data_IF_266447953641
#
_entry.id   IF_266447953641
#
_cell.length_a   1.000
_cell.length_b   1.000
_cell.length_c   1.000
_cell.angle_alpha   90.00
_cell.angle_beta   90.00
_cell.angle_gamma   90.00
#
_symmetry.space_group_name_H-M   'P 1'
#
loop_
_entity.id
_entity.type
_entity.pdbx_description
1 polymer ?
#
# COMPACT_ATOMS: atom_id res chain seq x y z
N UNK A 1 -15.05 0.01 2.80
CA UNK A 1 -15.43 1.08 1.79
C UNK A 1 -14.45 1.93 1.92
N UNK A 2 -15.37 3.14 2.45
CA UNK A 2 -14.47 4.91 2.45
C UNK A 2 -13.13 4.79 2.27
N UNK A 3 -12.41 3.92 3.08
CA UNK A 3 -11.06 4.34 2.94
C UNK A 3 -10.20 4.02 1.79
N UNK A 4 -10.84 3.10 0.94
CA UNK A 4 -10.61 2.50 -0.34
C UNK A 4 -11.09 4.47 -1.35
N UNK A 5 -12.09 4.43 -1.40
CA UNK A 5 -12.39 5.72 -1.86
C UNK A 5 -11.61 7.12 -1.63
N UNK A 6 -10.96 6.96 -0.33
CA UNK A 6 -10.35 8.64 -0.14
C UNK A 6 -8.84 8.24 -0.85
N UNK A 7 -8.14 7.16 -0.74
CA UNK A 7 -6.56 6.46 -0.58
C UNK A 7 -6.62 6.01 -2.07
N UNK A 8 -7.60 5.40 -3.06
CA UNK A 8 -7.67 4.70 -4.17
C UNK A 8 -6.59 3.31 -3.85
N UNK A 9 -6.09 3.03 -2.95
CA UNK A 9 -5.46 1.89 -2.25
C UNK A 9 -5.06 1.59 -0.88
N UNK A 10 -5.99 0.22 -0.36
CA UNK A 10 -5.86 0.47 1.03
C UNK A 10 -4.63 -1.29 1.25
N UNK A 11 -4.32 -1.13 2.65
CA UNK A 11 -3.52 -2.25 3.32
C UNK A 11 -4.67 -3.24 4.05
N UNK A 12 -5.44 -4.38 4.34
CA UNK A 12 -6.19 -4.79 5.04
C UNK A 12 -6.13 -6.27 4.73
N UNK A 13 -6.74 -7.18 5.87
CA UNK A 13 -6.83 -8.70 6.02
C UNK A 13 -7.63 -8.85 4.12
N UNK A 14 -6.87 -10.43 4.31
CA UNK A 14 -7.87 -10.70 2.86
C UNK A 14 -9.51 -10.81 3.33
N UNK A 15 -9.65 -11.46 4.51
CA UNK A 15 -10.60 -11.95 4.41
C UNK A 15 -12.10 -10.68 4.45
N UNK A 16 -11.28 -9.26 4.80
CA UNK A 16 -12.15 -8.13 4.87
C UNK A 16 -12.18 -7.80 3.83
N UNK A 17 -11.02 -8.16 2.58
CA UNK A 17 -11.25 -7.42 1.02
C UNK A 17 -12.04 -8.40 0.08
N UNK A 18 -12.17 -9.50 0.80
CA UNK A 18 -12.86 -10.62 -0.07
C UNK A 18 -14.45 -9.86 0.22
N UNK A 19 -15.03 -9.43 1.56
CA UNK A 19 -16.25 -9.39 1.89
C UNK A 19 -17.05 -7.65 1.37
N UNK A 20 -15.54 -6.99 0.84
CA UNK A 20 -15.79 -5.31 0.87
C UNK A 20 -16.15 -5.37 -0.86
N UNK A 21 -14.94 -6.58 -1.58
CA UNK A 21 -15.28 -6.26 -3.24
C UNK A 21 -16.48 -6.64 -3.81
N UNK A 22 -17.58 -7.18 -2.98
CA UNK A 22 -18.82 -7.22 -4.09
C UNK A 22 -19.36 -5.97 -4.04
N UNK A 23 -19.50 -5.35 -2.74
CA UNK A 23 -19.65 -3.92 -2.24
C UNK A 23 -19.47 -3.03 -3.18
N UNK A 24 -17.86 -2.71 -3.31
CA UNK A 24 -17.68 -1.40 -4.30
C UNK A 24 -18.07 -1.82 -5.95
N UNK A 25 -17.90 -3.48 -6.38
CA UNK A 25 -18.57 -3.60 -7.62
C UNK A 25 -19.73 -3.05 -7.61
N UNK A 26 -20.77 -2.98 -6.70
CA UNK A 26 -22.16 -2.59 -7.02
C UNK A 26 -22.23 -1.19 -6.28
N UNK A 27 -21.43 -0.50 -6.05
CA UNK A 27 -21.63 0.97 -5.54
C UNK A 27 -21.34 1.61 -6.56
N UNK A 28 -20.37 0.90 -7.31
CA UNK A 28 -19.69 1.98 -8.59
C UNK A 28 -20.91 1.47 -9.92
N UNK A 29 -21.25 0.22 -10.11
CA UNK A 29 -22.33 0.16 -11.03
C UNK A 29 -22.84 0.83 -10.81
N UNK A 30 -24.39 1.26 -9.63
CA UNK A 30 -24.94 2.25 -9.55
C UNK A 30 -24.14 3.41 -9.50
N UNK A 31 -23.22 4.22 -9.49
CA UNK A 31 -22.86 5.54 -9.35
C UNK A 31 -22.70 5.58 -11.25
N UNK A 32 -22.19 4.54 -12.14
CA UNK A 32 -22.75 4.63 -13.28
C UNK A 32 -23.37 4.64 -14.11
N UNK A 33 -25.08 4.46 -13.29
CA UNK A 33 -26.17 4.64 -13.91
C UNK A 33 -27.10 5.80 -13.26
N UNK A 34 -26.82 6.89 -13.77
CA UNK A 34 -27.11 7.90 -13.44
C UNK A 34 -28.65 7.74 -12.54
N UNK A 35 -29.65 6.73 -13.42
CA UNK A 35 -30.76 6.88 -12.74
C UNK A 35 -31.29 6.07 -11.48
N UNK A 36 -29.77 5.29 -10.94
CA UNK A 36 -30.29 4.89 -9.61
C UNK A 36 -29.30 5.71 -8.51
N UNK A 37 -28.97 7.05 -8.48
CA UNK A 37 -28.42 8.08 -8.20
C UNK A 37 -28.65 7.79 -7.14
N UNK A 38 -30.07 7.71 -6.17
CA UNK A 38 -30.52 7.67 -5.00
C UNK A 38 -30.13 6.43 -4.11
N UNK A 39 -29.81 5.62 -4.72
CA UNK A 39 -29.34 3.45 -4.58
C UNK A 39 -28.10 3.69 -4.16
N UNK A 40 -26.97 4.34 -4.96
CA UNK A 40 -25.70 4.77 -4.18
C UNK A 40 -25.43 5.79 -3.54
N UNK A 41 -26.08 6.78 -3.02
CA UNK A 41 -25.74 7.51 -2.30
C UNK A 41 -26.46 6.83 -0.78
N UNK A 42 -27.28 5.99 -0.56
CA UNK A 42 -27.47 5.45 0.56
C UNK A 42 -26.17 4.53 1.36
N UNK A 43 -25.54 3.87 0.42
CA UNK A 43 -24.18 3.62 0.68
C UNK A 43 -23.28 4.14 1.07
N UNK A 44 -23.28 5.11 0.68
CA UNK A 44 -21.94 6.28 0.89
C UNK A 44 -22.44 7.91 1.43
N UNK A 45 -22.49 7.84 2.80
CA UNK A 45 -22.71 9.19 3.51
C UNK A 45 -22.59 10.26 3.02
N UNK A 46 -21.01 10.12 2.52
CA UNK A 46 -20.47 11.32 2.54
C UNK A 46 -20.60 12.16 1.12
N UNK A 47 -21.09 13.10 1.26
CA UNK A 47 -21.12 14.10 -0.26
C UNK A 47 -19.89 14.02 -0.69
N UNK A 48 -18.68 14.46 -0.33
CA UNK A 48 -17.30 14.97 -1.08
C UNK A 48 -16.72 13.44 -1.74
N UNK A 49 -17.26 12.74 -0.98
CA UNK A 49 -16.54 10.92 -1.40
C UNK A 49 -17.65 10.55 -3.03
N UNK A 50 -18.79 11.03 -2.69
CA UNK A 50 -19.91 10.69 -3.90
C UNK A 50 -19.38 11.58 -5.00
N UNK A 51 -18.81 13.28 -4.80
CA UNK A 51 -18.57 13.71 -6.08
C UNK A 51 -17.20 13.22 -6.70
N UNK A 52 -16.42 12.83 -5.60
CA UNK A 52 -14.70 12.28 -5.71
C UNK A 52 -15.38 10.67 -6.51
N UNK A 53 -16.10 9.76 -6.49
CA UNK A 53 -16.24 8.98 -7.18
C UNK A 53 -16.73 9.03 -8.42
N UNK A 54 -17.80 9.86 -8.57
CA UNK A 54 -18.35 10.34 -10.08
C UNK A 54 -17.67 10.89 -10.83
N UNK A 55 -16.70 11.99 -10.45
CA UNK A 55 -16.18 12.72 -11.47
C UNK A 55 -14.70 12.52 -11.39
N UNK A 56 -13.47 11.56 -10.58
CA UNK A 56 -12.26 11.35 -10.51
C UNK A 56 -12.05 9.50 -11.23
N UNK A 57 -13.21 8.90 -10.13
CA UNK A 57 -12.79 7.30 -10.35
C UNK A 57 -13.37 6.86 -11.49
N UNK A 58 -14.87 7.10 -11.82
CA UNK A 58 -15.47 6.52 -12.74
C UNK A 58 -15.39 6.75 -14.08
N UNK A 59 -14.88 7.56 -14.28
CA UNK A 59 -14.04 8.01 -15.84
C UNK A 59 -12.85 7.17 -16.07
N UNK A 60 -12.25 7.26 -14.93
CA UNK A 60 -10.56 5.97 -14.96
C UNK A 60 -11.18 4.51 -15.21
N UNK A 61 -12.46 4.16 -14.91
CA UNK A 61 -12.83 2.36 -15.09
C UNK A 61 -13.44 2.84 -16.05
N UNK A 62 -13.53 3.23 -17.04
CA UNK A 62 -14.19 3.57 -18.62
C UNK A 62 -15.21 2.33 -18.62
N UNK A 63 -15.59 2.00 -19.84
CA UNK A 63 -16.38 0.79 -20.33
C UNK A 63 -16.32 -0.86 -19.71
N UNK A 64 -15.46 -0.68 -18.53
CA UNK A 64 -15.58 -2.20 -17.59
C UNK A 64 -17.19 -2.62 -16.86
N UNK A 65 -17.39 -3.18 -16.85
CA UNK A 65 -18.41 -4.10 -16.27
C UNK A 65 -18.34 -4.58 -15.20
N UNK A 66 -17.01 -4.90 -14.69
CA UNK A 66 -17.20 -5.61 -13.51
C UNK A 66 -15.47 -5.53 -12.92
N UNK A 67 -15.41 -5.72 -11.80
CA UNK A 67 -14.13 -6.11 -11.25
C UNK A 67 -13.30 -4.87 -10.86
N UNK A 68 -13.85 -4.00 -10.79
CA UNK A 68 -12.97 -2.67 -10.33
C UNK A 68 -11.98 -2.81 -9.47
N UNK A 69 -11.38 -3.23 -8.67
CA UNK A 69 -10.57 -3.73 -7.36
C UNK A 69 -9.68 -5.09 -7.97
N UNK A 70 -8.43 -4.75 -7.85
CA UNK A 70 -7.73 -5.24 -7.22
C UNK A 70 -6.97 -5.70 -6.32
N UNK A 71 -6.45 -6.81 -5.94
CA UNK A 71 -6.16 -7.59 -4.99
C UNK A 71 -4.95 -8.44 -5.11
N UNK A 72 -3.52 -7.96 -3.90
CA UNK A 72 -2.33 -8.50 -4.09
C UNK A 72 -1.89 -8.68 -2.82
N UNK A 73 -1.47 -10.61 -2.83
CA UNK A 73 -1.06 -10.78 -1.22
C UNK A 73 0.61 -9.99 -0.83
N UNK A 74 0.38 -9.75 0.18
CA UNK A 74 1.44 -9.79 0.87
C UNK A 74 2.50 -10.44 1.66
N UNK A 75 1.33 -10.93 2.22
CA UNK A 75 2.10 -11.76 3.43
C UNK A 75 1.37 -11.75 5.04
N UNK A 76 1.85 -12.69 5.79
CA UNK A 76 0.97 -12.56 6.99
C UNK A 76 1.36 -11.44 7.65
N UNK A 77 0.34 -10.79 9.01
CA UNK A 77 0.60 -10.18 9.37
C UNK A 77 1.31 -10.52 10.91
N UNK A 78 2.70 -9.78 11.58
CA UNK A 78 3.46 -10.49 12.66
C UNK A 78 1.84 -10.43 14.21
N UNK A 79 1.81 -11.16 14.50
CA UNK A 79 1.25 -11.51 15.85
C UNK A 79 -0.24 -12.53 15.93
N UNK A 80 -1.02 -12.05 15.11
CA UNK A 80 -1.92 -12.94 14.45
C UNK A 80 -1.95 -13.45 13.38
N UNK A 81 -1.02 -13.87 12.47
CA UNK A 81 -0.43 -14.60 11.27
C UNK A 81 -1.56 -14.27 10.17
N UNK A 82 -2.04 -13.56 10.62
CA UNK A 82 -3.90 -13.24 9.03
C UNK A 82 -3.24 -12.70 7.91
N UNK A 83 -2.89 -13.24 7.18
CA UNK A 83 -2.79 -12.96 5.24
C UNK A 83 -2.98 -11.52 5.19
N UNK A 84 -2.46 -10.46 5.17
CA UNK A 84 -2.61 -8.95 4.75
C UNK A 84 -2.54 -9.18 3.16
N UNK A 85 -3.05 -7.98 2.81
CA UNK A 85 -3.65 -8.04 1.20
C UNK A 85 -3.59 -6.45 1.28
N UNK A 86 -2.89 -5.87 -0.08
CA UNK A 86 -2.93 -4.39 -1.07
C UNK A 86 -4.38 -4.86 -1.76
N UNK A 87 -5.45 -3.87 -1.66
CA UNK A 87 -6.37 -3.81 -2.10
C UNK A 87 -6.44 -2.71 -2.86
N UNK A 88 -6.66 -2.03 -4.52
CA UNK A 88 -6.09 -1.02 -4.80
C UNK A 88 -7.53 -0.99 -6.16
N UNK A 89 -8.26 0.27 -6.22
CA UNK A 89 -8.94 0.47 -7.41
C UNK A 89 -8.08 0.50 -8.89
N UNK A 90 -8.64 0.07 -9.87
CA UNK A 90 -7.68 -0.15 -11.43
C UNK A 90 -7.70 1.42 -12.04
N UNK A 91 -6.58 1.67 -12.32
CA UNK A 91 -6.73 2.98 -13.03
C UNK A 91 -6.44 3.95 -12.38
N UNK A 92 -6.28 4.07 -11.44
CA UNK A 92 -6.39 4.98 -9.51
C UNK A 92 -5.07 5.43 -9.44
N UNK A 93 -4.28 4.78 -9.90
CA UNK A 93 -2.54 4.51 -9.50
C UNK A 93 -2.33 5.87 -9.33
N UNK A 94 -2.10 6.91 -10.07
CA UNK A 94 -2.04 8.37 -10.29
C UNK A 94 -2.71 9.30 -9.76
N UNK A 95 -4.02 9.10 -8.91
CA UNK A 95 -4.71 9.89 -7.95
C UNK A 95 -4.26 10.01 -7.07
N UNK A 96 -3.94 11.56 -6.31
CA UNK A 96 -3.73 11.96 -5.48
C UNK A 96 -4.83 11.16 -3.74
N UNK A 97 -4.16 11.03 -2.62
CA UNK A 97 -5.06 10.87 -1.78
C UNK A 97 -5.57 11.87 -1.36
N UNK A 98 -6.74 11.90 -1.10
CA UNK A 98 -8.08 13.00 -1.24
C UNK A 98 -7.87 13.79 0.06
N UNK A 99 -7.03 15.17 0.16
CA UNK A 99 -6.81 15.63 0.91
C UNK A 99 -7.66 16.25 1.89
N UNK A 100 -9.29 16.39 1.65
CA UNK A 100 -10.22 17.31 1.68
C UNK A 100 -10.86 16.47 3.23
N UNK A 101 -10.74 15.63 3.75
CA UNK A 101 -10.96 14.10 4.90
C UNK A 101 -9.91 14.88 6.20
N UNK A 102 -8.65 15.21 5.99
CA UNK A 102 -7.31 14.86 6.32
C UNK A 102 -7.21 15.79 7.42
N UNK A 103 -8.22 16.79 7.74
CA UNK A 103 -8.83 17.83 8.51
C UNK A 103 -9.25 17.18 9.62
N UNK A 104 -9.63 15.92 10.22
CA UNK A 104 -9.66 15.07 11.10
C UNK A 104 -8.58 14.76 11.59
N UNK A 105 -8.12 15.37 12.78
CA UNK A 105 -6.59 14.79 13.56
C UNK A 105 -7.14 13.51 13.55
N UNK A 106 -6.02 12.55 13.40
CA UNK A 106 -5.30 11.18 13.74
C UNK A 106 -4.49 11.58 14.73
N UNK A 107 -4.89 11.93 16.61
CA UNK A 107 -3.80 12.24 17.42
C UNK A 107 -2.78 11.44 17.07
N UNK A 108 -1.54 12.02 17.22
CA UNK A 108 -0.35 11.85 16.41
C UNK A 108 0.54 10.88 18.18
N UNK A 109 -0.26 10.12 18.32
CA UNK A 109 0.64 9.19 19.57
C UNK A 109 1.53 8.40 19.23
N UNK A 110 2.51 8.96 18.92
CA UNK A 110 3.80 8.43 19.29
C UNK A 110 5.17 9.30 17.97
N UNK A 111 5.65 10.28 18.45
CA UNK A 111 6.42 11.12 18.24
C UNK A 111 6.97 11.67 20.09
N UNK A 112 6.99 10.92 20.75
CA UNK A 112 8.00 11.68 22.02
C UNK A 112 9.40 11.55 21.68
N UNK A 113 10.33 12.63 21.56
CA UNK A 113 11.34 12.99 21.48
C UNK A 113 12.53 12.07 22.10
N UNK A 114 13.35 10.96 21.76
CA UNK A 114 14.36 10.85 22.38
C UNK A 114 15.46 11.42 21.87
N UNK A 115 16.23 12.29 22.19
CA UNK A 115 17.17 13.00 22.17
C UNK A 115 18.00 12.98 23.26
N UNK A 116 19.30 12.57 23.53
CA UNK A 116 20.65 12.73 23.88
C UNK A 116 20.47 13.20 25.21
N UNK A 117 21.41 11.88 26.84
CA UNK A 117 22.47 12.24 27.26
C UNK A 117 23.76 11.16 26.65
N UNK A 118 24.67 11.97 26.32
CA UNK A 118 25.99 11.21 25.92
C UNK A 118 26.27 11.20 27.51
N UNK A 119 27.43 9.94 27.98
CA UNK A 119 28.86 9.92 27.61
C UNK A 119 29.29 8.64 28.36
N UNK A 120 29.37 7.41 28.17
CA UNK A 120 30.92 6.68 28.44
C UNK A 120 30.84 5.56 27.89
N UNK A 121 31.41 4.48 26.68
CA UNK A 121 32.59 4.05 27.02
C UNK A 121 33.32 3.52 25.56
N UNK A 122 34.46 4.52 24.72
CA UNK A 122 34.97 4.39 24.03
C UNK A 122 36.58 4.27 23.86
N UNK A 123 37.02 2.84 24.81
CA UNK A 123 38.30 3.10 24.34
C UNK A 123 38.70 1.42 24.28
N UNK A 124 39.55 0.68 22.96
CA UNK A 124 40.34 -0.22 22.55
C UNK A 124 39.67 -1.42 21.90
N UNK A 125 39.61 -1.57 20.80
CA UNK A 125 40.65 -1.45 20.00
C UNK A 125 40.73 -1.85 18.22
N UNK A 126 41.32 -1.51 17.85
CA UNK A 126 41.41 -0.97 16.12
C UNK A 126 41.25 -2.12 15.09
N UNK A 127 40.88 -1.53 14.24
CA UNK A 127 41.09 -2.12 12.41
C UNK A 127 42.65 -2.57 12.37
N UNK A 128 42.37 -3.64 11.28
CA UNK A 128 41.94 -3.32 9.97
C UNK A 128 41.72 -4.71 9.32
N UNK A 129 40.76 -4.49 8.09
CA UNK A 129 40.22 -5.81 7.23
C UNK A 129 41.73 -5.94 6.23
N UNK A 130 41.97 -6.81 6.41
CA UNK A 130 42.70 -7.51 5.25
C UNK A 130 42.13 -8.54 3.88
N UNK A 131 42.16 -7.83 2.75
CA UNK A 131 41.58 -8.37 1.81
C UNK A 131 42.51 -10.24 1.63
N UNK A 132 41.41 -10.81 1.40
CA UNK A 132 41.68 -11.99 0.87
C UNK A 132 41.66 -11.77 -0.50
N UNK A 133 42.86 -12.28 -0.77
CA UNK A 133 43.34 -12.07 -3.05
C UNK A 133 42.96 -12.97 -3.27
N UNK A 134 42.64 -12.47 -4.65
CA UNK A 134 41.83 -13.49 -5.86
C UNK A 134 43.10 -14.79 -6.12
N UNK A 135 43.18 -15.82 -6.38
CA UNK A 135 44.12 -16.50 -6.43
C UNK A 135 44.36 -16.91 -7.92
N UNK A 136 45.28 -16.86 -8.69
CA UNK A 136 45.61 -16.44 -9.77
C UNK A 136 45.47 -18.20 -10.39
N UNK A 137 45.02 -18.44 -11.49
CA UNK A 137 45.74 -19.20 -12.42
C UNK A 137 47.42 -18.76 -12.86
N UNK A 138 48.06 -20.36 -12.49
CA UNK A 138 48.90 -20.51 -13.33
C UNK A 138 49.62 -21.40 -12.91
N UNK A 139 49.84 -22.70 -13.48
CA UNK A 139 51.29 -23.36 -13.61
C UNK A 139 50.83 -24.52 -14.82
N UNK A 140 51.59 -23.89 -15.91
CA UNK A 140 52.41 -24.73 -17.23
C UNK A 140 53.18 -24.88 -16.85
N UNK A 141 53.63 -26.44 -17.02
CA UNK A 141 54.75 -27.26 -17.49
C UNK A 141 56.19 -27.23 -16.69
N UNK A 142 56.81 -28.08 -17.30
CA UNK A 142 58.38 -28.58 -17.64
C UNK A 142 58.38 -29.59 -16.48
N UNK A 143 59.26 -30.59 -16.54
CA UNK A 143 60.47 -30.78 -17.79
C UNK A 143 60.23 -32.36 -17.42
N UNK A 144 61.18 -32.81 -19.01
CA UNK A 144 61.08 -33.83 -19.45
C UNK A 144 62.27 -34.81 -18.57
N UNK A 145 62.31 -36.34 -18.84
CA UNK A 145 63.53 -36.95 -19.15
C UNK A 145 62.87 -38.36 -19.66
#
# INVERSE_FOLDING_TARGET
MHSLIISGTILTSETKAKAVKGLIDKVINLAKNKKAENRFQSFLTDKTLQERLIGEIIPKLGTRTSGYTRTVRIGPRLGDQTTMVKMSLIGTEDLKPFDKMSSVKRPESSKKEVKKDTVELKQKISKPVKKTRITKNAKKGVIKS
#
